data_IF_703854836675
#
_entry.id   IF_703854836675
#
_cell.length_a   1.000
_cell.length_b   1.000
_cell.length_c   1.000
_cell.angle_alpha   90.00
_cell.angle_beta   90.00
_cell.angle_gamma   90.00
#
_symmetry.space_group_name_H-M   'P 1'
#
loop_
_entity.id
_entity.type
_entity.pdbx_description
1 polymer ?
#
# COMPACT_ATOMS: atom_id res chain seq x y z
N UNK A 1 -50.42 2.20 -2.24
CA UNK A 1 -48.86 2.00 -1.69
C UNK A 1 -48.34 1.21 -3.24
N UNK A 2 -47.32 1.64 -2.99
CA UNK A 2 -46.30 1.45 -4.52
C UNK A 2 -45.14 1.10 -3.27
N UNK A 3 -45.22 -0.70 -4.08
CA UNK A 3 -44.42 -1.40 -3.92
C UNK A 3 -43.14 -0.90 -4.65
N UNK A 4 -42.17 -0.40 -4.45
CA UNK A 4 -40.88 0.16 -4.74
C UNK A 4 -39.77 -1.13 -4.45
N UNK A 5 -40.00 -2.25 -5.44
CA UNK A 5 -38.92 -2.83 -5.25
C UNK A 5 -37.72 -2.47 -5.61
N UNK A 6 -37.17 -2.29 -4.06
CA UNK A 6 -35.78 -1.87 -4.38
C UNK A 6 -34.27 -2.61 -4.70
N UNK A 7 -34.64 -2.92 -5.91
CA UNK A 7 -33.09 -3.99 -6.59
C UNK A 7 -31.65 -3.38 -5.68
N UNK A 8 -30.88 -4.34 -5.49
CA UNK A 8 -29.67 -3.79 -4.81
C UNK A 8 -28.78 -4.87 -5.64
N UNK A 9 -27.88 -4.28 -6.33
CA UNK A 9 -26.49 -4.80 -7.53
C UNK A 9 -25.54 -4.21 -6.18
N UNK A 10 -24.63 -5.96 -6.16
CA UNK A 10 -23.58 -6.44 -5.56
C UNK A 10 -22.73 -7.02 -6.78
N UNK A 11 -21.29 -6.36 -6.84
CA UNK A 11 -20.78 -6.77 -8.17
C UNK A 11 -19.26 -7.49 -7.06
N UNK A 12 -18.99 -8.22 -7.43
CA UNK A 12 -18.07 -9.17 -6.88
C UNK A 12 -16.97 -9.32 -7.69
N UNK A 13 -15.68 -8.16 -7.85
CA UNK A 13 -14.80 -8.44 -9.08
C UNK A 13 -13.86 -9.33 -8.73
N UNK A 14 -12.82 -10.04 -9.23
CA UNK A 14 -11.87 -11.03 -9.35
C UNK A 14 -10.81 -10.57 -10.23
N UNK A 15 -9.65 -10.42 -9.64
CA UNK A 15 -8.07 -9.93 -10.22
C UNK A 15 -7.70 -11.38 -10.88
N UNK A 16 -8.14 -12.61 -10.74
CA UNK A 16 -8.04 -13.42 -12.04
C UNK A 16 -9.04 -14.47 -12.39
N UNK A 17 -8.76 -15.27 -13.43
CA UNK A 17 -10.16 -16.59 -12.92
C UNK A 17 -10.17 -17.45 -12.01
N UNK A 18 -11.18 -17.65 -11.28
CA UNK A 18 -11.28 -18.76 -10.27
C UNK A 18 -12.60 -19.41 -10.51
N UNK A 19 -12.13 -20.64 -10.19
CA UNK A 19 -13.39 -21.64 -10.02
C UNK A 19 -13.60 -22.47 -9.02
N UNK A 20 -13.06 -21.86 -7.71
CA UNK A 20 -12.87 -22.91 -6.72
C UNK A 20 -14.34 -21.98 -5.77
N UNK A 21 -15.42 -22.75 -6.07
CA UNK A 21 -16.98 -22.37 -5.34
C UNK A 21 -16.66 -21.80 -3.90
N UNK A 22 -15.73 -22.42 -3.18
CA UNK A 22 -15.64 -22.03 -1.76
C UNK A 22 -14.70 -20.64 -2.00
N UNK A 23 -13.87 -20.36 -2.53
CA UNK A 23 -13.28 -19.33 -2.48
C UNK A 23 -14.14 -17.97 -2.88
N UNK A 24 -14.81 -17.99 -4.21
CA UNK A 24 -16.17 -17.37 -4.69
C UNK A 24 -17.28 -17.29 -3.65
N UNK A 25 -17.46 -18.07 -2.78
CA UNK A 25 -18.46 -18.14 -1.63
C UNK A 25 -17.90 -16.89 -0.61
N UNK A 26 -16.54 -17.38 -0.03
CA UNK A 26 -15.86 -16.15 0.69
C UNK A 26 -15.48 -14.54 -0.01
N UNK A 27 -15.22 -14.93 -1.10
CA UNK A 27 -15.49 -13.16 -1.63
C UNK A 27 -17.16 -12.36 -1.59
N UNK A 28 -18.04 -13.66 -1.84
CA UNK A 28 -19.36 -12.85 -1.99
C UNK A 28 -19.68 -12.55 -0.61
N UNK A 29 -19.31 -13.60 0.73
CA UNK A 29 -19.68 -13.12 1.64
C UNK A 29 -19.49 -12.04 2.50
N UNK A 30 -18.06 -12.30 2.04
CA UNK A 30 -17.34 -10.73 2.78
C UNK A 30 -17.70 -9.57 2.18
N UNK A 31 -18.54 -9.66 0.92
CA UNK A 31 -19.07 -8.51 0.27
C UNK A 31 -20.46 -8.05 1.09
N UNK A 32 -21.20 -8.89 1.33
CA UNK A 32 -22.32 -8.87 1.98
C UNK A 32 -22.58 -9.14 3.19
N UNK A 33 -21.84 -9.60 4.01
CA UNK A 33 -22.02 -9.24 5.73
C UNK A 33 -21.83 -7.37 6.12
N UNK A 34 -20.57 -6.63 5.65
CA UNK A 34 -20.64 -4.99 5.49
C UNK A 34 -22.09 -4.62 4.88
N UNK A 35 -23.11 -5.43 4.34
CA UNK A 35 -24.52 -4.21 3.46
C UNK A 35 -25.07 -4.03 4.24
N UNK A 36 -25.43 -3.02 5.09
CA UNK A 36 -26.94 -2.51 5.41
C UNK A 36 -28.41 -2.89 4.33
N UNK A 37 -29.20 -4.32 4.55
CA UNK A 37 -30.48 -4.51 3.53
C UNK A 37 -31.52 -4.18 4.61
N UNK A 38 -32.06 -3.06 3.77
CA UNK A 38 -33.47 -2.19 4.68
C UNK A 38 -34.62 -2.73 4.92
N UNK A 39 -34.73 -4.08 4.42
CA UNK A 39 -35.84 -5.38 4.06
C UNK A 39 -35.50 -6.47 3.90
N UNK A 40 -36.45 -7.33 4.34
CA UNK A 40 -35.93 -8.77 4.25
C UNK A 40 -35.79 -9.07 2.65
N UNK A 41 -34.83 -9.92 2.54
CA UNK A 41 -34.69 -10.19 0.94
C UNK A 41 -35.65 -11.30 0.36
N UNK A 42 -36.00 -11.25 -0.67
CA UNK A 42 -37.19 -12.29 -1.44
C UNK A 42 -36.50 -12.91 -2.09
N UNK A 43 -35.96 -12.30 -3.32
CA UNK A 43 -34.93 -12.71 -4.32
C UNK A 43 -33.70 -12.54 -4.19
N UNK A 44 -32.68 -13.97 -4.94
CA UNK A 44 -31.64 -13.36 -5.02
C UNK A 44 -31.38 -13.60 -6.55
N UNK A 45 -30.87 -13.28 -7.05
CA UNK A 45 -30.03 -13.68 -8.77
C UNK A 45 -29.04 -13.58 -8.64
N UNK A 46 -27.95 -14.48 -9.09
CA UNK A 46 -26.30 -14.50 -9.20
C UNK A 46 -26.66 -14.18 -10.72
N UNK A 47 -25.62 -13.37 -11.36
CA UNK A 47 -25.30 -13.29 -12.91
C UNK A 47 -23.77 -13.31 -13.04
N UNK A 48 -23.02 -14.13 -14.07
CA UNK A 48 -21.87 -14.10 -14.29
C UNK A 48 -21.83 -13.34 -16.22
N UNK A 49 -21.62 -12.26 -16.20
CA UNK A 49 -21.98 -12.28 -17.83
C UNK A 49 -20.21 -12.19 -18.97
N UNK A 50 -19.21 -12.25 -18.12
CA UNK A 50 -18.35 -12.18 -18.91
C UNK A 50 -17.48 -13.49 -18.04
N UNK A 51 -16.96 -14.46 -18.42
CA UNK A 51 -16.14 -15.83 -17.86
C UNK A 51 -15.02 -15.35 -18.34
N UNK A 52 -13.92 -15.22 -18.17
CA UNK A 52 -12.51 -15.42 -18.60
C UNK A 52 -12.38 -17.09 -18.48
N UNK A 53 -11.45 -17.86 -19.56
CA UNK A 53 -10.74 -19.02 -19.58
C UNK A 53 -9.70 -19.38 -18.34
N UNK A 54 -10.54 -20.16 -17.27
CA UNK A 54 -9.23 -20.88 -16.37
C UNK A 54 -8.39 -20.96 -16.72
N UNK A 55 -6.56 -20.34 -16.32
CA UNK A 55 -5.25 -21.17 -16.81
C UNK A 55 -5.13 -21.60 -15.65
N UNK A 56 -4.73 -22.75 -14.88
CA UNK A 56 -4.26 -23.41 -13.76
C UNK A 56 -2.74 -22.71 -13.45
N UNK A 57 -2.39 -22.56 -12.91
CA UNK A 57 -1.21 -21.66 -12.27
C UNK A 57 -0.82 -22.86 -11.90
N UNK A 58 0.18 -23.59 -12.16
CA UNK A 58 1.25 -24.77 -11.96
C UNK A 58 2.07 -24.13 -10.65
N UNK A 59 2.06 -25.24 -9.14
CA UNK A 59 2.48 -24.80 -8.42
C UNK A 59 3.63 -26.16 -8.54
N UNK A 60 4.63 -25.98 -8.06
CA UNK A 60 6.00 -27.07 -8.28
C UNK A 60 5.27 -28.16 -6.83
N UNK A 61 5.29 -28.89 -7.47
CA UNK A 61 5.11 -30.39 -6.55
C UNK A 61 5.92 -30.80 -5.90
N UNK A 62 6.92 -30.08 -5.21
CA UNK A 62 7.64 -30.62 -4.62
C UNK A 62 8.08 -29.36 -3.18
N UNK A 63 7.10 -28.23 -3.41
CA UNK A 63 7.84 -27.21 -2.71
C UNK A 63 5.99 -27.19 -1.44
N UNK A 64 6.50 -27.82 -0.28
CA UNK A 64 5.55 -27.98 0.81
C UNK A 64 5.45 -26.76 1.49
N UNK A 65 6.18 -25.37 1.45
CA UNK A 65 5.23 -23.94 1.66
C UNK A 65 4.88 -23.57 0.46
N UNK A 66 4.24 -24.06 -0.53
CA UNK A 66 3.37 -23.04 -1.36
C UNK A 66 1.72 -23.91 -1.17
N UNK A 67 1.97 -25.17 -0.23
CA UNK A 67 0.25 -25.75 -0.39
C UNK A 67 0.05 -25.14 1.23
N UNK A 68 0.79 -24.08 2.20
CA UNK A 68 -0.05 -23.61 3.08
C UNK A 68 -0.09 -22.05 2.94
N UNK A 69 0.51 -21.31 1.89
CA UNK A 69 0.34 -20.24 1.76
C UNK A 69 -0.50 -19.85 0.77
N UNK A 70 -1.20 -19.25 1.44
CA UNK A 70 -2.69 -18.68 0.42
C UNK A 70 -1.56 -17.39 -0.76
N UNK A 71 -1.97 -17.54 -2.12
CA UNK A 71 -1.80 -16.88 -3.30
C UNK A 71 -1.52 -15.56 -2.87
N UNK A 72 -0.69 -14.85 -3.28
CA UNK A 72 -0.98 -13.43 -2.98
C UNK A 72 -2.50 -12.21 -3.66
N UNK A 73 -2.41 -12.95 -4.70
CA UNK A 73 -4.02 -12.31 -5.09
C UNK A 73 -5.12 -12.72 -4.88
N UNK A 74 -5.08 -14.10 -4.01
CA UNK A 74 -6.73 -14.86 -3.19
C UNK A 74 -6.34 -13.69 -1.80
N UNK A 75 -5.59 -13.73 -1.38
CA UNK A 75 -5.46 -12.51 -0.10
C UNK A 75 -5.65 -10.94 -0.27
N UNK A 76 -5.26 -10.79 -1.23
CA UNK A 76 -5.53 -9.38 -1.75
C UNK A 76 -7.28 -9.25 -2.16
N UNK A 77 -7.72 -10.41 -2.50
CA UNK A 77 -9.09 -10.10 -3.11
C UNK A 77 -10.23 -10.21 -2.09
N UNK A 78 -9.58 -10.88 -0.63
CA UNK A 78 -10.25 -11.36 0.12
C UNK A 78 -10.34 -9.60 1.14
N UNK A 79 -9.02 -9.37 1.21
CA UNK A 79 -8.72 -8.01 1.43
C UNK A 79 -9.94 -6.50 0.82
N UNK A 80 -9.90 -6.85 -0.63
CA UNK A 80 -10.90 -5.92 -1.21
C UNK A 80 -12.54 -5.99 -1.04
N UNK A 81 -12.54 -7.81 -1.01
CA UNK A 81 -13.84 -7.75 -0.22
C UNK A 81 -14.60 -7.29 1.01
N UNK A 82 -13.77 -7.68 1.86
CA UNK A 82 -13.73 -7.10 3.33
C UNK A 82 -13.55 -5.39 2.93
N UNK A 83 -12.61 -5.21 3.01
CA UNK A 83 -12.21 -3.70 3.35
C UNK A 83 -12.94 -1.83 1.85
N UNK A 84 -13.25 -2.62 0.78
CA UNK A 84 -13.40 -2.14 -0.22
C UNK A 84 -12.52 -2.10 -1.46
N UNK A 85 -12.70 -2.02 -2.90
CA UNK A 85 -11.38 -1.61 -3.76
C UNK A 85 -10.71 -0.69 -3.52
N UNK A 86 -10.91 0.63 -2.89
CA UNK A 86 -9.99 1.48 -3.02
C UNK A 86 -8.91 2.03 -1.32
N UNK A 87 -9.66 0.34 -0.56
CA UNK A 87 -8.46 0.18 0.44
C UNK A 87 -7.54 -0.85 0.35
N UNK A 88 -7.35 -1.11 -1.22
CA UNK A 88 -5.72 -2.00 -1.36
C UNK A 88 -5.72 -1.40 -2.43
N UNK A 89 -4.59 -0.71 -2.53
CA UNK A 89 -4.02 -0.12 -4.02
C UNK A 89 -2.42 -0.61 -4.26
N UNK A 90 -2.27 -0.16 -5.46
CA UNK A 90 -0.66 -0.36 -5.58
C UNK A 90 0.16 0.46 -5.42
N UNK A 91 1.49 0.32 -5.31
CA UNK A 91 2.51 1.85 -5.21
C UNK A 91 3.05 1.76 -6.79
N UNK A 92 3.39 3.24 -6.69
CA UNK A 92 4.00 3.38 -8.30
C UNK A 92 5.46 4.29 -7.52
N UNK A 93 6.46 4.00 -7.85
CA UNK A 93 7.65 4.55 -7.67
C UNK A 93 7.54 6.09 -8.81
N UNK A 94 7.67 7.06 -7.84
CA UNK A 94 8.45 8.03 -9.01
C UNK A 94 9.53 9.19 -8.84
N UNK A 95 9.82 9.60 -10.23
CA UNK A 95 11.43 9.93 -10.16
C UNK A 95 11.57 11.62 -9.42
N UNK A 96 11.26 11.55 -7.94
CA UNK A 96 11.60 12.65 -7.64
C UNK A 96 12.08 11.87 -6.21
N UNK A 97 12.90 13.30 -5.84
CA UNK A 97 13.94 12.80 -4.76
C UNK A 97 14.04 13.24 -3.23
N UNK A 98 12.47 14.06 -3.06
CA UNK A 98 11.90 14.05 -2.14
C UNK A 98 11.40 12.57 -1.17
N UNK A 99 11.68 12.17 -0.64
CA UNK A 99 11.23 10.91 0.29
C UNK A 99 9.60 10.35 0.20
N UNK A 100 8.96 11.77 0.48
CA UNK A 100 7.64 12.50 0.58
C UNK A 100 7.27 12.00 -0.70
N UNK A 101 7.34 12.71 -1.66
CA UNK A 101 6.89 12.18 -3.60
C UNK A 101 7.85 11.14 -4.54
N UNK A 102 8.47 10.22 -3.83
CA UNK A 102 9.14 9.53 -4.39
C UNK A 102 8.15 8.11 -5.13
N UNK A 103 6.97 8.28 -4.51
CA UNK A 103 5.82 7.20 -4.64
C UNK A 103 4.59 7.71 -4.59
N UNK A 104 3.67 7.12 -5.39
CA UNK A 104 2.38 7.47 -5.08
C UNK A 104 1.48 6.01 -5.17
N UNK A 105 0.25 6.18 -5.01
CA UNK A 105 -1.35 4.94 -4.84
C UNK A 105 -1.18 5.24 -6.42
N UNK A 106 -1.15 3.79 -6.80
CA UNK A 106 -1.63 3.63 -8.32
C UNK A 106 -2.83 2.45 -8.20
N UNK A 107 -3.00 2.08 -9.44
CA UNK A 107 -3.76 1.14 -9.87
C UNK A 107 -2.59 -0.10 -9.76
N UNK A 108 -2.94 -1.26 -9.92
CA UNK A 108 -2.45 -2.29 -9.57
C UNK A 108 -2.02 -2.77 -11.35
N UNK A 109 -0.03 -2.81 -11.00
CA UNK A 109 0.61 -3.17 -12.25
C UNK A 109 0.89 -2.14 -13.22
N UNK A 110 0.27 -0.70 -12.37
CA UNK A 110 0.89 0.44 -13.11
C UNK A 110 2.42 0.04 -12.49
N UNK A 111 3.47 0.52 -13.94
CA UNK A 111 4.63 0.54 -14.11
C UNK A 111 5.44 2.09 -13.43
N UNK A 112 6.19 2.02 -12.78
CA UNK A 112 7.03 3.37 -12.01
C UNK A 112 8.27 3.52 -12.89
N UNK A 113 8.43 4.77 -12.58
CA UNK A 113 9.93 5.40 -13.10
C UNK A 113 10.68 5.06 -11.86
N UNK A 114 11.63 4.44 -11.94
CA UNK A 114 12.86 4.28 -10.72
C UNK A 114 13.70 5.27 -11.35
N UNK A 115 14.26 5.81 -10.52
CA UNK A 115 15.41 6.74 -10.62
C UNK A 115 16.35 6.12 -9.67
N UNK A 116 17.45 5.37 -10.16
CA UNK A 116 18.52 5.26 -9.07
C UNK A 116 19.29 6.21 -8.26
N UNK A 117 18.58 6.08 -6.77
CA UNK A 117 18.97 7.23 -5.87
C UNK A 117 20.17 6.75 -4.85
N UNK A 118 21.15 8.15 -4.86
CA UNK A 118 22.55 7.27 -4.45
C UNK A 118 22.21 7.34 -2.83
N UNK A 119 23.22 5.93 -2.95
CA UNK A 119 22.61 6.11 -0.79
C UNK A 119 21.75 5.07 -0.67
N UNK A 120 21.64 4.47 0.68
CA UNK A 120 20.89 3.47 1.58
C UNK A 120 19.61 4.49 1.85
N UNK A 121 18.40 4.06 1.61
CA UNK A 121 16.79 4.57 1.97
C UNK A 121 16.75 3.69 3.16
N UNK A 122 15.63 4.47 3.69
CA UNK A 122 15.37 3.61 5.22
C UNK A 122 13.74 2.45 4.04
N UNK A 123 13.59 1.73 5.06
CA UNK A 123 12.21 1.13 4.71
C UNK A 123 11.39 1.34 5.05
N UNK A 124 11.20 2.38 6.22
CA UNK A 124 9.73 2.82 6.71
C UNK A 124 9.76 3.78 6.79
N UNK A 125 9.14 4.57 6.05
CA UNK A 125 8.90 6.75 6.61
C UNK A 125 7.67 6.73 7.05
N UNK A 126 8.16 7.47 8.10
CA UNK A 126 6.82 8.26 9.12
C UNK A 126 6.20 8.99 8.33
N UNK A 127 4.62 9.04 8.09
CA UNK A 127 3.57 9.82 7.93
C UNK A 127 3.95 11.05 7.88
N UNK A 128 4.50 11.73 9.21
CA UNK A 128 4.67 12.61 9.28
C UNK A 128 6.09 13.09 10.20
N UNK A 129 7.05 13.96 9.47
CA UNK A 129 8.62 13.61 10.78
C UNK A 129 8.42 14.29 11.99
N UNK A 130 9.43 13.99 12.49
CA UNK A 130 9.04 13.76 14.21
C UNK A 130 10.41 14.67 14.56
N UNK A 131 10.24 15.68 15.56
CA UNK A 131 11.60 16.46 15.94
C UNK A 131 12.22 15.43 16.82
N UNK A 132 13.58 15.26 16.74
CA UNK A 132 14.70 14.19 17.47
C UNK A 132 14.69 15.24 18.70
N UNK A 133 14.71 16.21 19.85
CA UNK A 133 14.53 16.92 20.83
C UNK A 133 14.87 15.65 21.98
N UNK A 134 15.63 16.11 22.75
CA UNK A 134 15.81 15.78 24.00
C UNK A 134 16.48 14.00 23.27
N UNK A 135 16.45 13.25 22.20
CA UNK A 135 16.02 12.26 21.65
C UNK A 135 17.69 11.85 21.96
N UNK A 136 18.82 11.51 22.22
CA UNK A 136 19.88 11.17 22.46
C UNK A 136 20.36 9.94 20.89
N UNK A 137 21.08 10.76 20.52
CA UNK A 137 21.43 10.00 19.06
C UNK A 137 22.74 10.68 18.75
N UNK A 138 23.46 9.31 17.89
CA UNK A 138 24.55 9.67 17.14
C UNK A 138 24.40 9.63 15.32
N UNK A 139 25.50 10.71 14.93
CA UNK A 139 24.92 10.64 13.47
C UNK A 139 26.40 9.43 12.99
N UNK A 140 25.46 8.93 12.34
CA UNK A 140 26.44 7.74 11.03
C UNK A 140 27.32 8.72 9.69
N UNK A 141 27.86 8.83 9.62
CA UNK A 141 28.63 9.49 8.18
C UNK A 141 28.62 10.99 7.92
N UNK A 142 28.34 10.85 6.68
CA UNK A 142 28.35 12.23 6.46
C UNK A 142 27.11 12.33 5.64
N UNK A 143 26.48 13.68 5.37
CA UNK A 143 25.09 14.18 5.58
C UNK A 143 25.09 14.29 3.66
N UNK A 144 23.96 13.39 3.25
CA UNK A 144 23.23 13.51 1.93
C UNK A 144 22.34 14.71 1.86
N UNK A 145 22.69 16.03 0.71
CA UNK A 145 21.92 17.14 0.50
C UNK A 145 20.99 16.97 -0.49
N UNK A 146 19.59 16.88 0.15
CA UNK A 146 18.10 16.74 -1.54
C UNK A 146 17.88 18.04 -1.59
N UNK A 147 18.35 18.84 -2.58
CA UNK A 147 17.38 19.80 -2.56
C UNK A 147 16.62 19.84 -4.31
N UNK A 148 15.12 20.18 -3.94
CA UNK A 148 14.72 19.61 -4.95
C UNK A 148 13.14 20.24 -5.02
N UNK A 149 12.05 19.98 -5.80
CA UNK A 149 10.89 20.71 -5.92
C UNK A 149 10.25 21.99 -6.10
N UNK A 150 11.76 22.85 -6.56
CA UNK A 150 12.04 24.09 -7.03
C UNK A 150 10.63 24.41 -8.46
N UNK A 151 10.49 23.17 -9.13
CA UNK A 151 9.59 23.65 -10.16
C UNK A 151 8.01 23.20 -10.11
N UNK A 152 7.42 22.52 -9.03
CA UNK A 152 6.04 22.69 -8.68
C UNK A 152 5.45 23.29 -7.28
N UNK A 153 6.50 24.61 -6.96
CA UNK A 153 6.40 25.13 -5.44
C UNK A 153 6.45 24.23 -3.72
N UNK A 154 7.26 23.34 -4.10
CA UNK A 154 7.37 22.05 -2.89
C UNK A 154 8.79 22.19 -2.79
N UNK A 155 9.40 23.34 -2.97
CA UNK A 155 10.89 23.38 -2.50
C UNK A 155 11.77 22.84 -1.09
N UNK A 156 12.45 22.16 -1.38
CA UNK A 156 13.07 21.94 0.14
C UNK A 156 14.63 21.63 -0.52
N UNK A 157 15.16 21.99 0.81
CA UNK A 157 16.67 21.96 0.85
C UNK A 157 17.12 21.32 2.33
N UNK A 158 17.59 19.79 1.98
CA UNK A 158 17.69 19.35 3.54
C UNK A 158 18.89 18.46 3.48
N UNK A 159 19.16 18.09 4.41
CA UNK A 159 20.83 17.65 5.26
C UNK A 159 20.29 16.47 5.50
N UNK A 160 20.29 15.39 4.68
CA UNK A 160 20.10 13.97 5.62
C UNK A 160 21.28 13.41 5.99
N UNK A 161 20.83 13.17 7.77
CA UNK A 161 21.59 11.50 8.12
C UNK A 161 21.26 10.71 8.73
N UNK A 162 22.22 9.33 8.72
CA UNK A 162 21.30 8.46 8.84
C UNK A 162 22.12 8.48 10.62
N UNK A 163 21.05 8.06 11.67
CA UNK A 163 21.19 8.24 12.99
C UNK A 163 20.81 7.04 13.50
N UNK A 164 22.27 6.94 15.35
CA UNK A 164 21.57 5.59 15.89
C UNK A 164 21.15 6.29 17.32
N UNK A 165 20.25 5.51 17.80
CA UNK A 165 19.65 6.31 18.63
C UNK A 165 19.97 5.19 19.57
N UNK A 166 20.62 5.70 21.32
CA UNK A 166 20.56 4.59 22.69
C UNK A 166 20.85 3.42 22.74
N UNK A 167 19.23 3.03 22.02
CA UNK A 167 18.73 1.34 22.04
C UNK A 167 19.45 0.95 20.52
N UNK A 168 20.25 1.71 19.99
CA UNK A 168 20.74 0.75 18.82
C UNK A 168 19.75 0.77 17.43
N UNK A 169 18.69 1.83 17.35
CA UNK A 169 17.60 2.16 16.31
C UNK A 169 18.44 2.70 15.50
N UNK A 170 18.28 2.47 14.07
CA UNK A 170 18.72 3.07 12.80
C UNK A 170 17.43 3.95 12.50
N UNK A 171 17.91 5.22 12.26
CA UNK A 171 17.34 6.39 12.01
C UNK A 171 17.87 7.18 10.59
N UNK A 172 16.58 7.91 9.46
CA UNK A 172 17.00 9.01 8.90
C UNK A 172 16.48 9.79 9.33
N UNK A 173 17.56 10.79 9.35
CA UNK A 173 16.76 12.31 9.84
C UNK A 173 17.31 13.51 8.88
N UNK A 174 16.34 14.47 8.81
CA UNK A 174 17.13 15.69 8.03
C UNK A 174 17.47 17.14 9.06
N UNK A 175 18.04 17.76 8.61
CA UNK A 175 18.06 19.39 8.55
C UNK A 175 17.79 19.86 7.66
N UNK A 176 15.94 20.57 7.68
CA UNK A 176 16.14 21.64 7.18
C UNK A 176 16.78 23.04 7.08
N UNK A 177 17.72 23.43 5.66
CA UNK A 177 18.07 24.47 5.68
C UNK A 177 17.74 25.74 4.85
N UNK A 178 16.62 25.43 4.99
CA UNK A 178 15.41 27.03 4.31
C UNK A 178 14.94 27.50 5.96
N UNK A 179 14.71 26.65 7.06
CA UNK A 179 13.93 26.60 7.89
C UNK A 179 14.85 25.78 9.24
N UNK A 180 15.93 26.80 10.19
CA UNK A 180 17.07 26.36 11.19
C UNK A 180 15.64 26.05 12.47
N UNK A 181 15.89 24.53 12.12
CA UNK A 181 15.49 24.32 13.64
C UNK A 181 16.17 22.92 14.11
N UNK A 182 15.47 21.42 14.48
CA UNK A 182 15.64 20.80 15.33
C UNK A 182 16.10 19.48 13.86
N UNK A 183 16.66 18.96 14.32
CA UNK A 183 16.66 17.60 13.55
C UNK A 183 15.62 16.43 13.03
N UNK A 184 15.07 16.31 11.92
CA UNK A 184 13.93 15.34 12.14
C UNK A 184 14.15 14.18 11.73
N UNK A 185 13.25 13.38 12.58
CA UNK A 185 13.48 12.05 11.77
C UNK A 185 11.86 11.86 11.39
N UNK A 186 12.38 11.03 9.63
CA UNK A 186 11.63 10.85 8.83
C UNK A 186 11.44 9.42 8.69
N UNK A 187 12.40 8.42 8.58
CA UNK A 187 11.93 7.38 8.63
C UNK A 187 12.69 6.07 9.48
N UNK A 188 13.09 4.73 9.42
CA UNK A 188 13.22 4.07 9.79
C UNK A 188 14.02 3.19 9.11
N UNK A 189 15.67 2.06 9.49
CA UNK A 189 16.43 1.37 9.09
C UNK A 189 15.92 0.11 9.12
N UNK A 190 15.39 -0.91 8.82
CA UNK A 190 15.00 -2.22 9.15
C UNK A 190 16.44 -2.75 9.68
#
# INVERSE_FOLDING_TARGET
ASDVYKRQLLRVGLLAAERDGAILFELARGRLEPLRIPAPVRNLRLVADDLPPFVPQHQALFDPRAQQAQPWEQLRERLRARLGDEAVKGLRAEADHRPECAWQSAAQGAQGSLTALPGSRPGWLLPEPQALDGMGHRLLGAAERIESGWWDGGDVRRDYYRIETREGLRGWAYRDLAQPGPLWLQGWFA
#
